data_IF_222316374027
#
_entry.id   IF_222316374027
#
_cell.length_a   1.000
_cell.length_b   1.000
_cell.length_c   1.000
_cell.angle_alpha   90.00
_cell.angle_beta   90.00
_cell.angle_gamma   90.00
#
_symmetry.space_group_name_H-M   'P 1'
#
loop_
_entity.id
_entity.type
_entity.pdbx_description
1 polymer ?
#
# COMPACT_ATOMS: atom_id res chain seq x y z
N UNK A 1 -12.43 11.90 -6.06
CA UNK A 1 -12.11 11.54 -4.61
C UNK A 1 -10.62 11.34 -4.87
N UNK A 2 -10.57 11.32 -3.36
CA UNK A 2 -9.05 10.79 -3.29
C UNK A 2 -8.55 9.95 -2.47
N UNK A 3 -7.37 8.83 -2.94
CA UNK A 3 -7.46 8.16 -2.29
C UNK A 3 -5.91 7.99 -1.28
N UNK A 4 -5.93 7.12 -0.14
CA UNK A 4 -4.37 7.71 0.63
C UNK A 4 -3.75 6.38 0.94
N UNK A 5 -2.59 6.91 1.09
CA UNK A 5 -1.45 5.94 1.17
C UNK A 5 -0.46 6.32 2.90
N UNK A 6 -0.08 5.33 2.67
CA UNK A 6 0.67 5.81 3.97
C UNK A 6 2.05 4.42 4.04
N UNK A 7 3.04 4.81 4.39
CA UNK A 7 4.24 4.22 4.75
C UNK A 7 4.88 4.38 6.36
N UNK A 8 4.92 3.29 7.02
CA UNK A 8 5.50 3.19 8.26
C UNK A 8 7.12 3.04 8.58
N UNK A 9 7.82 2.81 7.82
CA UNK A 9 9.10 3.18 8.17
C UNK A 9 9.57 5.04 8.97
N UNK A 10 10.08 5.12 9.42
CA UNK A 10 10.95 5.99 9.48
C UNK A 10 9.57 7.05 10.85
N UNK A 11 8.32 6.38 11.32
CA UNK A 11 7.24 6.98 12.14
C UNK A 11 7.23 6.26 12.96
N UNK A 12 6.42 7.08 14.17
CA UNK A 12 6.16 6.16 15.71
C UNK A 12 5.23 5.68 15.10
N UNK A 13 4.85 4.61 16.15
CA UNK A 13 3.39 3.76 16.36
C UNK A 13 2.66 4.75 16.69
N UNK A 14 3.62 6.05 17.64
CA UNK A 14 1.96 7.50 17.92
C UNK A 14 1.96 8.16 16.35
N UNK A 15 3.03 8.42 16.02
CA UNK A 15 2.90 9.43 14.56
C UNK A 15 2.15 8.32 13.87
N UNK A 16 1.88 6.89 13.15
CA UNK A 16 1.49 6.38 12.60
C UNK A 16 0.22 6.18 12.89
N UNK A 17 -0.32 5.92 13.81
CA UNK A 17 -1.80 5.47 14.22
C UNK A 17 -2.30 6.74 14.47
N UNK A 18 -1.74 8.21 15.11
CA UNK A 18 -2.33 9.75 14.61
C UNK A 18 -2.86 9.79 13.09
N UNK A 19 -1.86 10.01 12.34
CA UNK A 19 -1.84 9.52 10.67
C UNK A 19 -3.40 9.39 10.03
N UNK A 20 -3.65 7.91 10.60
CA UNK A 20 -4.55 6.97 9.92
C UNK A 20 -5.81 7.57 10.72
N UNK A 21 -5.78 8.22 12.36
CA UNK A 21 -7.13 7.88 12.88
C UNK A 21 -7.91 9.15 12.19
N UNK A 22 -6.71 10.07 12.11
CA UNK A 22 -7.00 11.54 11.31
C UNK A 22 -7.76 12.12 10.06
N UNK A 23 -7.58 10.51 9.39
CA UNK A 23 -8.75 10.78 7.98
C UNK A 23 -9.86 9.72 8.45
N UNK A 24 -10.93 9.80 7.16
CA UNK A 24 -12.06 8.89 7.76
C UNK A 24 -12.06 7.48 6.57
N UNK A 25 -11.25 7.00 6.80
CA UNK A 25 -10.79 5.54 6.41
C UNK A 25 -11.51 4.36 6.97
N UNK A 26 -12.22 3.23 6.21
CA UNK A 26 -12.60 2.56 6.73
C UNK A 26 -11.63 1.46 6.88
N UNK A 27 -11.00 1.20 5.70
CA UNK A 27 -10.01 -0.19 6.07
C UNK A 27 -8.26 0.21 5.55
N UNK A 28 -7.38 -0.34 6.33
CA UNK A 28 -6.25 -0.01 6.19
C UNK A 28 -5.89 -1.28 5.24
N UNK A 29 -5.80 -1.16 3.70
CA UNK A 29 -5.08 -1.71 2.60
C UNK A 29 -3.57 -2.22 2.58
N UNK A 30 -3.57 -3.10 3.19
CA UNK A 30 -1.90 -3.60 3.23
C UNK A 30 -1.10 -4.43 1.89
N UNK A 31 -0.51 -3.71 1.33
CA UNK A 31 0.00 -3.92 -0.02
C UNK A 31 1.41 -4.21 -0.18
N UNK A 32 1.80 -4.66 1.17
CA UNK A 32 3.24 -5.46 1.57
C UNK A 32 3.56 -6.42 1.26
N UNK A 33 4.69 -7.18 0.25
CA UNK A 33 4.91 -8.42 0.12
C UNK A 33 5.28 -9.59 1.15
N UNK A 34 5.87 -8.75 2.28
CA UNK A 34 5.78 -9.73 3.86
C UNK A 34 4.94 -8.39 4.70
N UNK A 35 3.86 -8.99 5.44
CA UNK A 35 3.23 -8.38 6.13
C UNK A 35 3.80 -8.69 8.00
N UNK A 36 4.86 -9.29 7.90
CA UNK A 36 5.00 -9.91 9.20
C UNK A 36 6.75 -9.56 9.45
N UNK A 37 7.07 -8.03 9.08
CA UNK A 37 8.33 -8.12 9.15
C UNK A 37 8.65 -7.49 10.09
N UNK A 38 9.54 -7.54 10.69
CA UNK A 38 10.47 -7.26 12.04
C UNK A 38 10.74 -5.75 12.51
N UNK A 39 10.95 -5.21 11.41
CA UNK A 39 11.51 -4.09 11.23
C UNK A 39 10.81 -2.76 12.11
N UNK A 40 8.98 -3.19 12.44
CA UNK A 40 8.94 -2.22 13.41
C UNK A 40 7.28 -3.08 13.73
N UNK A 41 7.42 -3.58 15.02
CA UNK A 41 7.06 -4.52 15.85
C UNK A 41 5.74 -4.23 15.74
N UNK A 42 5.29 -2.31 15.54
CA UNK A 42 3.38 -2.39 15.45
C UNK A 42 3.04 -2.03 14.26
N UNK A 43 3.96 -2.45 13.14
CA UNK A 43 3.33 -2.68 11.78
C UNK A 43 3.19 -4.68 11.58
N UNK A 44 3.42 -5.57 12.40
CA UNK A 44 3.54 -6.94 12.20
C UNK A 44 1.85 -6.92 11.94
N UNK A 45 1.33 -8.08 11.07
CA UNK A 45 -0.25 -8.11 10.96
C UNK A 45 -0.83 -7.75 11.98
N UNK A 46 -0.67 -9.29 12.98
CA UNK A 46 -1.43 -9.21 14.41
C UNK A 46 -1.60 -8.46 15.22
N UNK A 47 -0.31 -7.33 14.99
CA UNK A 47 -0.59 -6.33 15.84
C UNK A 47 -0.64 -5.23 15.20
N UNK A 48 -0.89 -5.10 14.30
CA UNK A 48 -1.65 -3.90 13.33
C UNK A 48 -3.23 -4.07 13.09
N UNK A 49 -3.52 -5.19 13.31
CA UNK A 49 -5.04 -5.56 12.85
C UNK A 49 -5.37 -5.02 13.96
N UNK A 50 -4.75 -5.60 14.88
CA UNK A 50 -5.30 -5.24 17.05
C UNK A 50 -5.41 -3.26 16.98
N UNK A 51 -4.40 -2.85 17.13
CA UNK A 51 -4.14 -1.62 17.46
C UNK A 51 -4.83 -0.72 16.51
N UNK A 52 -4.72 -0.82 15.18
CA UNK A 52 -6.30 -0.50 14.18
C UNK A 52 -7.45 -0.52 14.65
N UNK A 53 -8.02 -1.47 15.05
CA UNK A 53 -9.37 -1.74 15.47
C UNK A 53 -9.31 -1.23 16.91
N UNK A 54 -8.40 -0.93 17.70
CA UNK A 54 -8.59 -0.43 18.99
C UNK A 54 -8.25 1.16 19.16
N UNK A 55 -7.55 1.26 18.29
CA UNK A 55 -7.13 2.66 18.34
C UNK A 55 -7.69 3.71 17.63
N UNK A 56 -7.97 3.09 16.47
CA UNK A 56 -8.37 4.42 15.39
C UNK A 56 -9.95 3.83 15.09
N UNK A 57 -10.87 2.25 15.06
CA UNK A 57 -11.67 2.09 14.61
C UNK A 57 -11.97 1.49 13.05
N UNK A 58 -10.66 0.81 12.24
CA UNK A 58 -10.63 0.96 11.06
C UNK A 58 -9.87 -0.75 10.82
N UNK A 59 -10.57 -1.20 9.92
CA UNK A 59 -10.50 -2.95 9.87
C UNK A 59 -8.76 -2.93 8.90
N UNK A 60 -8.37 -4.10 8.57
CA UNK A 60 -7.41 -3.99 8.35
C UNK A 60 -7.70 -5.63 7.18
N UNK A 61 -7.07 -5.33 6.01
CA UNK A 61 -7.23 -6.41 4.77
C UNK A 61 -5.35 -6.67 4.00
N UNK A 62 -4.87 -8.15 4.21
CA UNK A 62 -3.97 -7.71 3.39
C UNK A 62 -4.28 -8.17 2.00
N UNK A 63 -3.99 -7.24 1.03
CA UNK A 63 -4.38 -7.75 -0.49
C UNK A 63 -3.14 -8.23 -1.00
N UNK A 64 -2.37 -8.83 -0.79
CA UNK A 64 -1.13 -9.31 -1.80
C UNK A 64 -1.19 -9.54 -3.51
N UNK A 65 -2.63 -9.35 -3.73
CA UNK A 65 -2.28 -9.14 -5.53
C UNK A 65 -2.06 -7.97 -5.77
N UNK A 66 -1.59 -7.46 -4.91
CA UNK A 66 -1.77 -5.39 -4.86
C UNK A 66 -0.01 -5.46 -4.72
N UNK A 67 0.49 -6.53 -4.21
CA UNK A 67 2.08 -6.24 -3.83
C UNK A 67 3.20 -6.69 -5.24
N UNK A 68 4.52 -6.45 -5.32
CA UNK A 68 5.22 -7.06 -6.46
C UNK A 68 5.55 -8.48 -6.00
N UNK A 69 6.02 -9.16 -6.35
CA UNK A 69 6.42 -10.75 -6.26
C UNK A 69 7.88 -10.69 -6.15
N UNK A 70 9.00 -11.21 -5.35
CA UNK A 70 10.02 -11.50 -4.99
C UNK A 70 10.91 -11.17 -6.24
N UNK A 71 10.68 -11.81 -7.64
CA UNK A 71 11.53 -11.55 -8.32
C UNK A 71 11.26 -10.35 -9.39
N UNK A 72 10.85 -9.71 -8.57
CA UNK A 72 10.47 -8.08 -9.14
C UNK A 72 10.87 -7.12 -8.48
N UNK A 73 10.61 -7.56 -7.67
CA UNK A 73 11.45 -6.42 -6.23
C UNK A 73 12.79 -6.78 -6.05
N UNK A 74 13.30 -7.66 -5.87
CA UNK A 74 15.01 -7.89 -5.63
C UNK A 74 15.65 -7.05 -6.36
N UNK A 75 15.62 -7.95 -7.79
CA UNK A 75 16.63 -7.42 -8.72
C UNK A 75 16.74 -5.74 -8.46
N UNK A 76 15.50 -4.77 -8.21
CA UNK A 76 15.18 -3.70 -8.39
C UNK A 76 15.80 -3.36 -6.79
N UNK A 77 15.67 -4.09 -5.70
CA UNK A 77 16.39 -3.43 -4.26
C UNK A 77 17.49 -3.87 -4.29
N UNK A 78 18.58 -4.33 -5.41
CA UNK A 78 20.08 -5.12 -5.65
C UNK A 78 20.65 -3.81 -6.26
N UNK A 79 19.51 -3.26 -7.13
CA UNK A 79 20.04 -1.99 -8.01
C UNK A 79 20.51 -2.47 -9.23
N UNK A 80 20.05 -4.31 -9.81
CA UNK A 80 20.18 -4.46 -10.75
C UNK A 80 19.48 -3.85 -11.69
N UNK A 81 18.41 -3.58 -11.85
CA UNK A 81 17.30 -2.97 -12.88
C UNK A 81 17.12 -1.60 -12.41
N UNK A 82 16.54 -0.40 -13.13
CA UNK A 82 16.50 0.65 -13.02
C UNK A 82 14.85 0.84 -12.53
N UNK A 83 14.34 1.79 -11.97
CA UNK A 83 12.90 1.95 -11.63
C UNK A 83 12.16 1.90 -12.63
N UNK A 84 12.41 2.29 -14.22
CA UNK A 84 11.65 2.06 -15.45
C UNK A 84 11.36 0.72 -15.63
N UNK A 85 12.11 -0.47 -15.83
CA UNK A 85 12.41 -1.49 -15.52
C UNK A 85 11.47 -2.09 -14.50
N UNK A 86 11.54 -1.73 -13.25
CA UNK A 86 10.36 -2.18 -11.98
C UNK A 86 9.17 -2.21 -12.43
N UNK A 87 8.81 -0.52 -12.44
CA UNK A 87 7.16 -0.07 -12.74
C UNK A 87 6.57 -0.84 -14.21
N UNK A 88 7.54 -1.29 -15.00
CA UNK A 88 6.95 -1.91 -16.33
C UNK A 88 6.75 -3.31 -15.67
N UNK A 89 7.51 -4.12 -15.41
CA UNK A 89 7.21 -5.33 -14.68
C UNK A 89 5.99 -5.34 -13.53
N UNK A 90 6.29 -4.44 -12.76
CA UNK A 90 4.66 -4.15 -11.88
C UNK A 90 3.78 -4.43 -12.67
N UNK A 91 3.88 -3.33 -13.38
CA UNK A 91 2.38 -2.89 -13.99
C UNK A 91 1.83 -4.00 -14.98
N UNK A 92 2.79 -5.06 -15.87
CA UNK A 92 2.83 -6.38 -16.37
C UNK A 92 1.86 -7.32 -15.49
N UNK A 93 1.91 -7.15 -14.50
CA UNK A 93 1.91 -8.04 -13.13
C UNK A 93 0.58 -7.97 -12.93
N UNK A 94 -0.13 -6.50 -12.73
CA UNK A 94 -1.27 -6.33 -12.67
C UNK A 94 -2.08 -6.47 -13.31
N UNK A 95 -1.98 -6.53 -14.40
CA UNK A 95 -2.63 -7.02 -15.66
C UNK A 95 -2.74 -8.35 -16.04
N UNK A 96 -1.69 -9.04 -15.57
CA UNK A 96 -1.66 -10.31 -15.52
C UNK A 96 -2.94 -10.98 -14.14
N UNK A 97 -2.79 -10.16 -13.45
CA UNK A 97 -3.68 -10.58 -11.95
C UNK A 97 -4.97 -9.76 -12.32
N UNK A 98 -5.50 -9.13 -13.09
CA UNK A 98 -6.71 -8.71 -13.37
C UNK A 98 -7.24 -7.86 -12.61
N UNK A 99 -6.21 -7.03 -11.52
CA UNK A 99 -6.15 -5.98 -10.30
C UNK A 99 -7.73 -5.14 -10.23
N UNK A 100 -7.71 -4.86 -11.78
CA UNK A 100 -9.37 -4.14 -11.83
C UNK A 100 -10.19 -4.41 -11.19
N UNK A 101 -10.16 -5.76 -10.76
CA UNK A 101 -11.49 -7.01 -10.32
C UNK A 101 -11.83 -6.64 -8.94
N UNK A 102 -10.66 -6.04 -8.32
CA UNK A 102 -10.81 -5.93 -7.14
C UNK A 102 -11.86 -4.65 -7.00
N UNK A 103 -12.88 -4.91 -5.42
CA UNK A 103 -13.82 -4.19 -4.75
C UNK A 103 -13.20 -2.90 -4.67
N UNK A 104 -14.17 -1.49 -5.22
CA UNK A 104 -13.26 -0.70 -5.44
C UNK A 104 -13.90 0.15 -4.28
N UNK A 105 -14.30 -0.34 -3.12
CA UNK A 105 -14.22 0.25 -1.72
C UNK A 105 -13.69 0.33 -1.03
N UNK A 106 -12.56 -0.80 -1.63
CA UNK A 106 -11.09 -0.92 -0.99
C UNK A 106 -10.68 0.03 -0.73
N UNK A 107 -10.74 0.74 -2.27
CA UNK A 107 -9.77 1.66 -2.65
C UNK A 107 -10.28 3.00 -1.91
N UNK A 108 -11.43 3.49 -2.57
CA UNK A 108 -12.03 4.33 -2.37
C UNK A 108 -12.26 5.08 -0.50
N UNK A 109 -12.77 3.71 -0.03
CA UNK A 109 -12.58 4.17 1.65
C UNK A 109 -11.23 3.56 2.31
N UNK A 110 -10.15 3.57 1.73
CA UNK A 110 -8.80 2.39 1.88
C UNK A 110 -7.88 3.47 2.80
N UNK A 111 -7.18 3.30 2.86
CA UNK A 111 -5.43 3.81 2.75
C UNK A 111 -4.90 2.19 2.55
N UNK A 112 -4.11 2.79 1.31
CA UNK A 112 -2.70 2.01 1.06
C UNK A 112 -1.74 1.68 2.23
N UNK A 113 -1.14 0.56 2.92
CA UNK A 113 -0.13 0.58 3.25
C UNK A 113 0.85 0.16 2.54
N UNK A 114 2.32 0.34 2.83
CA UNK A 114 3.49 -0.46 2.46
C UNK A 114 4.75 -0.25 3.30
N UNK A 115 6.06 -0.24 2.88
CA UNK A 115 6.95 0.13 3.95
C UNK A 115 7.86 1.25 4.03
N UNK A 116 7.75 1.95 2.36
CA UNK A 116 8.36 2.85 2.06
C UNK A 116 7.58 4.10 2.83
N UNK A 117 8.86 4.84 3.66
CA UNK A 117 8.39 6.32 3.87
C UNK A 117 7.79 7.14 3.03
N UNK A 118 8.49 7.68 2.09
CA UNK A 118 8.29 8.18 0.56
C UNK A 118 7.48 7.44 -0.43
N UNK A 119 6.38 8.24 -0.66
CA UNK A 119 5.55 7.42 -1.77
C UNK A 119 6.65 7.58 -3.18
N UNK A 120 7.64 8.52 -3.60
CA UNK A 120 8.26 7.91 -4.77
C UNK A 120 8.76 6.76 -4.62
N UNK A 121 9.09 6.24 -6.16
CA UNK A 121 9.31 5.12 -6.38
C UNK A 121 8.73 3.99 -5.42
N UNK A 122 8.05 4.02 -4.89
CA UNK A 122 6.70 2.94 -3.98
C UNK A 122 5.71 2.33 -5.01
N UNK A 123 5.50 1.09 -5.42
CA UNK A 123 4.35 0.37 -5.74
C UNK A 123 3.18 0.90 -5.31
N UNK A 124 3.04 1.21 -4.56
CA UNK A 124 1.53 1.89 -4.20
C UNK A 124 0.92 3.06 -4.77
N UNK A 125 2.01 3.67 -5.51
CA UNK A 125 1.64 5.01 -6.37
C UNK A 125 0.97 4.28 -8.02
N UNK A 126 1.83 3.30 -8.36
CA UNK A 126 1.75 2.50 -9.57
C UNK A 126 0.16 1.81 -9.88
N UNK A 127 0.33 1.34 -8.42
CA UNK A 127 -1.42 0.64 -7.74
C UNK A 127 -2.59 1.61 -8.24
N UNK A 128 -2.49 2.35 -8.09
CA UNK A 128 -3.54 3.64 -8.46
C UNK A 128 -3.71 4.08 -9.84
N UNK A 129 -2.04 4.33 -10.41
CA UNK A 129 -1.86 4.80 -11.34
C UNK A 129 -3.02 3.35 -12.59
N UNK A 130 -2.57 2.45 -12.35
CA UNK A 130 -3.53 1.44 -12.73
C UNK A 130 -4.72 1.10 -13.01
N UNK A 131 -5.43 1.32 -11.47
CA UNK A 131 -6.30 1.32 -11.58
C UNK A 131 -7.52 2.74 -12.21
N UNK A 132 -6.67 3.76 -12.01
CA UNK A 132 -7.39 4.92 -12.96
C UNK A 132 -7.15 4.69 -14.12
N UNK A 133 -6.62 4.06 -14.75
CA UNK A 133 -6.57 3.57 -16.30
C UNK A 133 -7.66 3.05 -16.54
N UNK A 134 -7.59 1.62 -15.49
CA UNK A 134 -8.89 0.55 -15.78
C UNK A 134 -10.26 0.71 -15.51
N UNK A 135 -10.49 1.85 -14.61
CA UNK A 135 -11.58 2.26 -13.79
C UNK A 135 -12.23 3.41 -14.44
N UNK A 136 -11.20 3.90 -15.61
CA UNK A 136 -11.93 5.03 -16.10
C UNK A 136 -12.02 6.33 -14.86
N UNK A 137 -11.66 6.06 -13.70
CA UNK A 137 -11.08 6.83 -12.64
C UNK A 137 -10.34 7.88 -12.32
N UNK A 138 -10.06 8.95 -11.87
CA UNK A 138 -9.26 10.04 -11.64
C UNK A 138 -9.15 10.09 -9.65
N UNK A 139 -8.92 8.94 -9.19
CA UNK A 139 -8.38 9.39 -7.79
C UNK A 139 -6.61 9.53 -7.61
N UNK A 140 -7.44 10.91 -6.94
CA UNK A 140 -5.51 11.26 -6.49
C UNK A 140 -5.32 10.85 -5.46
N UNK A 141 -3.89 10.58 -5.20
CA UNK A 141 -2.95 10.10 -4.48
C UNK A 141 -2.84 11.06 -3.30
N UNK A 142 -3.29 10.71 -1.99
CA UNK A 142 -2.70 11.74 -1.09
C UNK A 142 -2.13 10.59 0.16
N UNK A 143 -0.72 11.32 0.13
CA UNK A 143 0.33 10.09 1.07
C UNK A 143 0.59 11.09 2.31
N UNK A 144 0.39 10.43 3.73
CA UNK A 144 0.39 10.45 5.03
C UNK A 144 1.34 10.33 5.52
N UNK A 145 2.52 11.10 5.53
CA UNK A 145 3.43 11.60 6.32
C UNK A 145 4.23 11.99 7.32
#
# INVERSE_FOLDING_TARGET
>A
SSDLSIGFTEKTAEKFFTLIKSQPIKTLVDVRLNNVSQLAGFAKKKDLEFFLRELCGVDYAHVPELAPTKEILDPYKKGNVSWEVYEDNFLNLMEKRNIERIDKSLISDGCLLCSEHKPHHCHRRLVIEYLNKHWDADFEVKHLI
#
